data_IF_284877256713
#
_entry.id   IF_284877256713
#
_cell.length_a   1.000
_cell.length_b   1.000
_cell.length_c   1.000
_cell.angle_alpha   90.00
_cell.angle_beta   90.00
_cell.angle_gamma   90.00
#
_symmetry.space_group_name_H-M   'P 1'
#
loop_
_entity.id
_entity.type
_entity.pdbx_description
1 polymer ?
#
# COMPACT_ATOMS: atom_id res chain seq x y z
N UNK A 1 9.09 35.50 -4.43
CA UNK A 1 7.79 35.33 -4.21
C UNK A 1 6.77 35.55 -5.93
N UNK A 2 5.98 34.81 -6.00
CA UNK A 2 5.56 35.06 -7.45
C UNK A 2 4.47 36.57 -7.53
N UNK A 3 4.54 37.46 -8.44
CA UNK A 3 4.01 38.98 -8.09
C UNK A 3 2.50 38.77 -8.13
N UNK A 4 2.08 39.41 -7.66
CA UNK A 4 0.10 39.19 -7.81
C UNK A 4 -0.04 39.46 -9.45
N UNK A 5 -1.60 38.73 -9.45
CA UNK A 5 -1.78 38.60 -10.84
C UNK A 5 -0.60 37.86 -11.83
N UNK A 6 0.59 37.28 -11.61
CA UNK A 6 1.54 36.56 -12.71
C UNK A 6 1.16 35.36 -12.39
N UNK A 7 1.01 34.40 -11.37
CA UNK A 7 0.46 33.18 -11.45
C UNK A 7 -0.01 32.14 -12.27
N UNK A 8 -0.57 32.65 -12.91
CA UNK A 8 -0.65 31.66 -14.39
C UNK A 8 0.23 31.78 -15.48
N UNK A 9 1.00 32.68 -15.55
CA UNK A 9 2.08 32.85 -16.60
C UNK A 9 3.50 32.30 -15.86
N UNK A 10 3.54 32.17 -14.48
CA UNK A 10 4.80 31.14 -13.75
C UNK A 10 4.01 30.08 -14.26
N UNK A 11 2.93 29.47 -13.67
CA UNK A 11 2.28 27.64 -14.13
C UNK A 11 3.33 27.65 -15.62
N UNK A 12 2.79 28.78 -16.54
CA UNK A 12 2.54 28.03 -18.56
C UNK A 12 4.26 27.89 -18.43
N UNK A 13 4.80 28.94 -18.03
CA UNK A 13 6.67 28.72 -17.50
C UNK A 13 7.16 27.48 -17.27
N UNK A 14 6.63 27.52 -16.24
CA UNK A 14 7.09 26.09 -15.49
C UNK A 14 6.78 24.74 -15.94
N UNK A 15 5.98 24.52 -16.87
CA UNK A 15 4.71 23.73 -17.33
C UNK A 15 5.37 24.00 -19.04
N UNK A 16 6.41 24.57 -19.30
CA UNK A 16 6.71 24.55 -20.53
C UNK A 16 7.64 23.73 -20.99
N UNK A 17 7.24 22.25 -21.78
CA UNK A 17 7.83 20.70 -21.78
C UNK A 17 8.71 21.42 -23.13
N UNK A 18 10.03 21.36 -23.19
CA UNK A 18 11.06 21.27 -24.48
C UNK A 18 10.82 21.39 -25.83
N UNK A 19 9.55 20.44 -25.93
CA UNK A 19 8.90 20.18 -27.40
C UNK A 19 7.70 21.09 -27.41
N UNK A 20 7.60 21.52 -26.60
CA UNK A 20 6.42 22.78 -27.09
C UNK A 20 7.18 24.05 -27.40
N UNK A 21 6.29 25.00 -28.33
CA UNK A 21 6.74 26.06 -27.98
C UNK A 21 7.41 27.47 -27.19
N UNK A 22 8.39 27.59 -27.63
CA UNK A 22 9.06 28.21 -26.06
C UNK A 22 8.16 29.42 -26.00
N UNK A 23 7.56 29.80 -24.19
CA UNK A 23 6.68 30.89 -24.29
C UNK A 23 7.85 32.13 -23.79
N UNK A 24 7.12 33.35 -23.64
CA UNK A 24 8.00 34.82 -23.60
C UNK A 24 6.90 35.48 -22.22
N UNK A 25 7.53 35.45 -21.54
CA UNK A 25 6.56 36.65 -20.42
C UNK A 25 8.01 37.58 -20.36
N UNK A 26 7.94 38.53 -21.17
CA UNK A 26 8.39 40.05 -20.90
C UNK A 26 9.30 40.00 -22.07
N UNK A 27 10.19 39.76 -21.35
CA UNK A 27 11.94 39.69 -22.65
C UNK A 27 12.14 38.83 -22.78
N UNK A 28 12.10 37.47 -21.07
CA UNK A 28 13.05 36.19 -21.01
C UNK A 28 12.15 35.00 -21.75
N UNK A 29 12.84 34.34 -21.96
CA UNK A 29 11.94 32.99 -22.28
C UNK A 29 12.38 31.61 -21.73
N UNK A 30 11.25 31.09 -21.32
CA UNK A 30 10.88 29.96 -20.15
C UNK A 30 10.60 28.85 -20.60
N UNK A 31 11.45 27.71 -19.84
CA UNK A 31 11.39 26.45 -20.36
C UNK A 31 11.40 25.55 -18.93
N UNK A 32 10.99 24.06 -18.83
CA UNK A 32 10.18 23.56 -17.86
C UNK A 32 11.40 23.17 -16.59
N UNK A 33 10.99 23.65 -15.78
CA UNK A 33 11.90 24.19 -14.34
C UNK A 33 12.27 22.22 -14.25
N UNK A 34 11.36 21.33 -14.27
CA UNK A 34 11.97 19.96 -14.38
C UNK A 34 13.12 19.50 -14.83
N UNK A 35 13.87 20.55 -15.89
CA UNK A 35 15.06 20.34 -17.02
C UNK A 35 15.91 20.38 -16.10
N UNK A 36 15.81 21.71 -14.76
CA UNK A 36 16.84 22.12 -14.54
C UNK A 36 16.88 21.95 -12.70
N UNK A 37 15.60 21.61 -12.19
CA UNK A 37 15.59 20.30 -10.95
C UNK A 37 13.99 20.42 -10.92
N UNK A 38 14.03 19.08 -10.83
CA UNK A 38 12.86 18.23 -10.84
C UNK A 38 11.96 18.12 -9.02
N UNK A 39 12.63 18.39 -8.17
CA UNK A 39 12.61 18.17 -7.21
C UNK A 39 12.91 19.61 -6.41
N UNK A 40 12.35 21.10 -6.09
CA UNK A 40 12.80 21.66 -5.64
C UNK A 40 13.06 22.28 -4.40
N UNK A 41 13.46 21.18 -3.91
CA UNK A 41 12.80 21.49 -2.11
C UNK A 41 14.03 22.24 -1.19
N UNK A 42 14.93 22.62 -2.34
CA UNK A 42 16.35 24.16 -1.81
C UNK A 42 14.97 25.32 -1.17
N UNK A 43 13.81 25.59 -1.83
CA UNK A 43 12.98 26.84 -2.03
C UNK A 43 12.08 26.44 -0.67
N UNK A 44 12.00 25.56 -0.14
CA UNK A 44 11.29 25.10 1.05
C UNK A 44 11.70 25.43 1.87
N UNK A 45 13.13 24.72 1.98
CA UNK A 45 14.23 25.10 2.77
C UNK A 45 14.64 26.40 3.24
N UNK A 46 14.86 26.88 2.71
CA UNK A 46 15.29 28.64 1.95
C UNK A 46 14.15 29.38 2.63
N UNK A 47 12.66 29.03 2.83
CA UNK A 47 11.55 29.35 3.55
C UNK A 47 11.47 29.12 4.84
N UNK A 48 12.07 28.29 5.56
CA UNK A 48 12.20 27.81 6.80
C UNK A 48 11.20 26.62 7.32
N UNK A 49 10.80 26.14 5.85
CA UNK A 49 9.97 24.87 6.41
C UNK A 49 10.93 23.85 7.08
N UNK A 50 10.11 23.04 7.80
CA UNK A 50 10.80 21.92 8.53
C UNK A 50 10.49 20.44 8.65
N UNK A 51 8.91 20.62 8.03
CA UNK A 51 8.43 19.48 7.75
C UNK A 51 7.64 19.16 6.41
N UNK A 52 8.44 18.31 5.55
CA UNK A 52 8.43 18.89 4.00
C UNK A 52 7.73 17.63 3.49
N UNK A 53 6.84 17.13 2.53
CA UNK A 53 5.82 16.32 1.92
C UNK A 53 6.38 16.75 0.17
N UNK A 54 7.23 15.34 -0.19
CA UNK A 54 8.33 15.39 -1.36
C UNK A 54 6.99 14.05 -2.36
N UNK A 55 6.54 14.74 -3.34
CA UNK A 55 6.08 13.77 -4.50
C UNK A 55 6.83 13.76 -5.65
N UNK A 56 7.41 12.58 -5.56
CA UNK A 56 8.08 12.50 -6.62
C UNK A 56 7.98 11.45 -8.10
N UNK A 57 7.87 12.36 -9.19
CA UNK A 57 6.73 11.84 -10.26
C UNK A 57 8.03 11.52 -11.49
N UNK A 58 8.75 11.44 -10.75
CA UNK A 58 10.29 11.89 -12.31
C UNK A 58 11.06 10.40 -12.35
N UNK A 59 11.64 10.33 -13.68
CA UNK A 59 12.86 9.27 -13.17
C UNK A 59 13.86 9.64 -12.87
N UNK A 60 14.67 8.89 -11.79
CA UNK A 60 15.32 8.92 -11.00
C UNK A 60 17.01 9.81 -11.58
N UNK A 61 16.94 11.15 -11.49
CA UNK A 61 18.57 12.20 -12.34
C UNK A 61 19.20 11.85 -10.95
N UNK A 62 20.29 12.03 -11.19
CA UNK A 62 21.64 11.63 -10.62
C UNK A 62 21.41 12.87 -9.64
N UNK A 63 20.84 13.89 -10.14
CA UNK A 63 20.37 15.44 -8.77
C UNK A 63 19.93 15.16 -8.16
N UNK A 64 18.69 14.39 -8.41
CA UNK A 64 17.33 14.18 -7.70
C UNK A 64 17.67 13.57 -6.28
N UNK A 65 19.13 12.50 -6.76
CA UNK A 65 18.93 11.82 -5.56
C UNK A 65 19.87 12.32 -4.53
N UNK A 66 21.08 13.10 -5.18
CA UNK A 66 21.58 13.70 -4.15
C UNK A 66 21.15 14.72 -3.65
N UNK A 67 19.95 15.53 -4.10
CA UNK A 67 18.93 16.87 -3.71
C UNK A 67 18.34 15.43 -2.18
N UNK A 68 17.70 14.78 -2.23
CA UNK A 68 17.15 13.65 -1.41
C UNK A 68 18.11 13.18 -0.64
N UNK A 69 19.64 12.81 -0.86
CA UNK A 69 20.46 12.61 0.25
C UNK A 69 21.02 13.52 0.53
N UNK A 70 20.55 14.84 0.75
CA UNK A 70 21.38 15.86 1.42
C UNK A 70 20.23 16.23 2.44
N UNK A 71 19.09 16.00 2.12
CA UNK A 71 17.48 15.75 3.00
C UNK A 71 17.91 15.32 4.30
N UNK A 72 18.38 14.17 3.64
CA UNK A 72 18.51 12.52 4.78
C UNK A 72 19.28 13.11 5.95
N UNK A 73 20.24 14.24 5.83
CA UNK A 73 21.58 14.77 6.43
C UNK A 73 21.17 15.88 7.34
N UNK A 74 20.07 16.00 7.16
CA UNK A 74 19.36 17.17 7.87
C UNK A 74 18.63 17.05 9.13
N UNK A 75 19.78 16.77 10.04
CA UNK A 75 18.46 15.94 11.56
C UNK A 75 17.44 16.82 12.03
N UNK A 76 17.18 18.32 11.45
CA UNK A 76 15.85 19.38 12.03
C UNK A 76 15.04 18.98 11.15
N UNK A 77 15.12 18.50 9.67
CA UNK A 77 14.45 18.66 8.89
C UNK A 77 13.51 17.26 8.62
N UNK A 78 12.21 16.95 8.83
CA UNK A 78 11.59 15.96 8.75
C UNK A 78 10.93 16.34 7.33
N UNK A 79 11.42 14.72 6.24
CA UNK A 79 10.66 14.45 5.07
C UNK A 79 10.46 13.00 5.26
N UNK A 80 8.76 13.10 4.58
CA UNK A 80 8.25 12.08 3.35
C UNK A 80 8.18 11.94 2.17
N UNK A 81 9.20 10.88 1.58
CA UNK A 81 8.67 11.01 0.01
C UNK A 81 8.04 10.15 -0.71
N UNK A 82 6.71 10.40 -1.26
CA UNK A 82 5.85 9.71 -1.96
C UNK A 82 6.48 9.17 -3.53
N UNK A 83 6.64 8.05 -3.62
CA UNK A 83 7.14 7.77 -5.13
C UNK A 83 6.21 6.85 -5.48
N UNK A 84 5.79 6.84 -6.91
CA UNK A 84 5.19 5.63 -7.77
C UNK A 84 5.59 4.23 -7.59
N UNK A 85 4.88 3.40 -7.20
CA UNK A 85 5.48 1.87 -7.25
C UNK A 85 6.48 1.72 -9.02
N UNK A 86 5.41 1.41 -10.01
CA UNK A 86 5.03 1.32 -11.76
C UNK A 86 4.95 2.47 -11.90
N UNK A 87 5.31 2.49 -13.43
CA UNK A 87 5.35 3.75 -14.63
C UNK A 87 4.62 2.78 -15.59
N UNK A 88 2.98 3.77 -15.61
CA UNK A 88 2.15 3.15 -16.93
C UNK A 88 2.46 3.86 -18.14
N UNK A 89 3.20 5.25 -18.01
CA UNK A 89 3.29 5.89 -19.42
C UNK A 89 4.38 6.70 -19.39
N UNK A 90 4.41 7.21 -20.38
CA UNK A 90 5.64 8.65 -20.53
C UNK A 90 4.59 9.82 -20.66
N UNK A 91 5.62 10.98 -20.26
CA UNK A 91 5.23 12.19 -19.68
C UNK A 91 4.59 12.82 -20.49
N UNK A 92 4.24 12.22 -22.02
CA UNK A 92 3.20 13.49 -22.75
C UNK A 92 2.42 11.83 -23.64
N UNK A 93 2.09 10.93 -22.57
CA UNK A 93 0.77 9.99 -22.61
C UNK A 93 -0.50 10.58 -22.31
N UNK A 94 -1.56 10.67 -22.90
CA UNK A 94 -2.35 11.46 -22.48
C UNK A 94 -3.23 10.42 -22.41
N UNK A 95 -3.11 9.01 -22.38
CA UNK A 95 -4.19 8.28 -22.29
C UNK A 95 -5.20 8.58 -21.23
N UNK A 96 -6.64 8.47 -21.01
CA UNK A 96 -7.46 8.87 -19.79
C UNK A 96 -6.94 7.50 -18.77
N UNK A 97 -7.04 6.31 -19.43
CA UNK A 97 -6.39 4.91 -18.39
C UNK A 97 -5.69 5.23 -17.69
N UNK A 98 -4.51 5.50 -18.06
CA UNK A 98 -2.60 5.62 -17.86
C UNK A 98 -3.04 6.86 -16.92
N UNK A 99 -3.71 7.60 -16.78
CA UNK A 99 -4.15 8.92 -15.90
C UNK A 99 -4.77 8.26 -14.72
N UNK A 100 -6.03 7.65 -14.84
CA UNK A 100 -6.98 7.14 -13.78
C UNK A 100 -5.78 6.49 -12.60
N UNK A 101 -4.92 5.46 -13.65
CA UNK A 101 -3.55 4.54 -12.97
C UNK A 101 -3.14 5.22 -12.38
N UNK A 102 -1.96 6.44 -12.36
CA UNK A 102 -1.47 7.38 -12.25
C UNK A 102 -2.36 8.01 -10.61
N UNK A 103 -3.73 8.46 -11.04
CA UNK A 103 -4.12 8.89 -9.43
C UNK A 103 -4.68 7.60 -8.70
N UNK A 104 -4.94 6.81 -9.01
CA UNK A 104 -5.31 5.67 -7.98
C UNK A 104 -3.83 5.35 -7.48
N UNK A 105 -2.83 4.93 -8.05
CA UNK A 105 -1.63 4.52 -7.44
C UNK A 105 -1.27 5.74 -6.39
N UNK A 106 -0.49 7.22 -6.64
CA UNK A 106 -0.80 8.20 -6.25
C UNK A 106 -1.77 8.13 -4.33
N UNK A 107 -2.95 7.94 -4.72
CA UNK A 107 -3.82 7.86 -3.65
C UNK A 107 -2.56 6.65 -2.61
N UNK A 108 -2.90 5.41 -3.32
CA UNK A 108 -1.91 4.51 -2.64
C UNK A 108 -0.88 4.24 -1.95
N UNK A 109 -0.08 4.85 -2.51
CA UNK A 109 1.28 5.17 -2.04
C UNK A 109 1.51 6.23 -1.53
N UNK A 110 0.64 7.29 -1.12
CA UNK A 110 0.25 8.35 0.39
C UNK A 110 0.20 7.52 0.98
N UNK A 111 -0.99 6.73 1.25
CA UNK A 111 -1.22 6.14 2.61
C UNK A 111 -0.32 4.97 2.56
N UNK A 112 0.02 4.54 2.18
CA UNK A 112 1.40 3.78 2.25
C UNK A 112 2.73 4.43 2.61
N UNK A 113 3.20 5.48 2.68
CA UNK A 113 3.98 6.50 2.99
C UNK A 113 3.63 6.86 4.57
N UNK A 114 2.56 7.12 4.41
CA UNK A 114 2.06 7.77 5.70
C UNK A 114 1.82 6.25 6.98
N UNK A 115 2.30 5.18 6.70
CA UNK A 115 1.95 4.12 7.33
C UNK A 115 0.27 3.22 7.91
N UNK A 116 -0.69 3.70 6.91
CA UNK A 116 -1.31 3.25 6.93
C UNK A 116 -2.00 2.15 6.10
N UNK A 117 -1.09 1.48 5.24
CA UNK A 117 -1.12 0.67 4.51
C UNK A 117 0.00 -0.50 4.85
N UNK A 118 -0.04 -1.50 4.26
CA UNK A 118 1.21 -2.48 4.40
C UNK A 118 0.78 -3.83 3.20
N UNK A 119 1.58 -3.72 2.93
CA UNK A 119 1.98 -4.88 1.43
C UNK A 119 2.96 -4.54 0.32
N UNK A 120 3.36 -5.87 -0.28
CA UNK A 120 4.51 -5.39 -1.28
C UNK A 120 4.15 -4.76 -2.45
N UNK A 121 3.44 -5.89 -3.17
CA UNK A 121 2.51 -5.44 -4.67
C UNK A 121 0.84 -5.16 -4.18
N UNK A 122 0.69 -5.40 -3.01
CA UNK A 122 -1.20 -5.08 -2.48
C UNK A 122 -1.31 -3.91 -1.49
N UNK A 123 -2.01 -3.44 -1.88
CA UNK A 123 -2.76 -1.91 -0.68
C UNK A 123 -3.28 -2.50 0.04
N UNK A 124 -2.64 -2.94 1.46
CA UNK A 124 -3.67 -3.74 2.85
C UNK A 124 -3.67 -2.89 3.53
N UNK A 125 -5.14 -2.60 3.84
CA UNK A 125 -5.11 -1.40 4.96
C UNK A 125 -5.20 -2.43 6.42
N UNK A 126 -4.28 -2.14 7.18
CA UNK A 126 -3.92 -3.34 8.33
C UNK A 126 -3.36 -2.90 9.77
N UNK A 127 -4.27 -2.34 10.76
CA UNK A 127 -3.85 -2.05 11.79
C UNK A 127 -3.93 -2.38 13.13
N UNK A 128 -4.47 -3.62 13.05
CA UNK A 128 -4.19 -4.90 14.09
C UNK A 128 -4.22 -6.07 13.71
N UNK A 129 -4.40 -6.90 14.60
CA UNK A 129 -4.63 -8.59 14.10
C UNK A 129 -5.77 -8.73 13.82
N UNK A 130 -6.49 -8.83 12.82
CA UNK A 130 -7.86 -8.79 12.76
C UNK A 130 -8.28 -10.69 12.70
N UNK A 131 -7.46 -11.71 12.43
CA UNK A 131 -7.62 -12.95 12.55
C UNK A 131 -7.26 -13.24 13.32
N UNK A 132 -6.41 -12.79 14.54
CA UNK A 132 -6.73 -13.57 15.99
C UNK A 132 -8.49 -12.82 16.61
N UNK A 133 -8.53 -11.57 16.24
CA UNK A 133 -9.69 -10.98 16.74
C UNK A 133 -11.07 -12.19 16.40
N UNK A 134 -11.10 -12.37 14.83
CA UNK A 134 -11.96 -13.05 14.31
C UNK A 134 -11.64 -14.83 14.85
N UNK A 135 -10.93 -14.88 15.20
CA UNK A 135 -10.69 -16.73 15.64
C UNK A 135 -11.39 -16.24 17.41
N UNK A 136 -11.02 -15.63 18.01
CA UNK A 136 -11.25 -15.48 19.60
C UNK A 136 -12.74 -15.14 19.88
N UNK A 137 -13.17 -14.12 18.81
CA UNK A 137 -14.73 -13.67 19.33
C UNK A 137 -15.68 -14.76 18.70
N UNK A 138 -15.21 -16.19 18.01
CA UNK A 138 -15.86 -17.40 17.68
C UNK A 138 -16.33 -18.39 19.32
N UNK A 139 -17.32 -18.77 19.50
CA UNK A 139 -17.94 -19.88 20.18
C UNK A 139 -16.81 -20.89 20.35
N UNK A 140 -16.61 -21.29 21.52
CA UNK A 140 -15.33 -22.53 21.82
C UNK A 140 -15.68 -23.75 20.48
N UNK A 141 -16.63 -23.84 20.60
CA UNK A 141 -17.15 -25.20 19.66
C UNK A 141 -16.56 -25.16 17.92
N UNK A 142 -16.78 -23.47 17.78
CA UNK A 142 -16.45 -22.78 16.58
C UNK A 142 -14.37 -22.83 16.57
N UNK A 143 -14.45 -22.70 17.43
CA UNK A 143 -12.53 -22.20 17.90
C UNK A 143 -12.10 -24.13 17.81
N UNK A 144 -12.58 -25.00 18.38
CA UNK A 144 -12.04 -26.33 18.26
C UNK A 144 -12.07 -26.56 16.77
N UNK A 145 -13.17 -26.80 16.09
CA UNK A 145 -13.13 -26.98 14.44
C UNK A 145 -12.50 -25.99 13.89
N UNK A 146 -12.00 -24.28 13.51
CA UNK A 146 -11.07 -24.07 13.57
C UNK A 146 -9.34 -24.73 13.75
N UNK A 147 -9.07 -24.95 14.79
CA UNK A 147 -7.77 -26.15 14.92
C UNK A 147 -8.22 -27.51 14.31
N UNK A 148 -9.51 -28.17 14.08
CA UNK A 148 -9.39 -29.06 13.30
C UNK A 148 -8.72 -29.28 12.23
N UNK A 149 -8.74 -28.04 11.25
CA UNK A 149 -8.48 -28.04 10.38
C UNK A 149 -6.61 -27.81 10.18
N UNK A 150 -5.88 -27.78 11.08
CA UNK A 150 -4.19 -27.71 11.08
C UNK A 150 -3.97 -29.57 11.49
N UNK A 151 -5.27 -30.47 12.10
CA UNK A 151 -5.01 -31.66 12.35
C UNK A 151 -4.68 -31.51 13.67
N UNK A 152 -4.93 -30.06 14.49
CA UNK A 152 -4.86 -30.69 16.06
C UNK A 152 -5.68 -30.98 16.96
N UNK A 153 -5.66 -31.97 17.56
CA UNK A 153 -6.03 -32.62 18.45
C UNK A 153 -6.62 -31.82 19.90
N UNK A 154 -7.45 -32.06 20.47
CA UNK A 154 -7.54 -31.25 21.97
C UNK A 154 -6.22 -31.19 22.65
N UNK A 155 -5.56 -32.68 23.28
CA UNK A 155 -4.75 -32.60 23.70
C UNK A 155 -3.25 -31.71 23.20
N UNK A 156 -3.37 -31.81 22.35
CA UNK A 156 -2.17 -30.82 21.46
C UNK A 156 -1.48 -29.42 21.51
N UNK A 157 -2.68 -28.85 22.47
CA UNK A 157 -3.07 -27.47 22.19
C UNK A 157 -4.32 -27.11 23.67
N UNK A 158 -3.13 -26.11 24.57
CA UNK A 158 -4.22 -26.27 25.69
C UNK A 158 -4.88 -25.23 25.49
N UNK A 159 -4.73 -24.72 24.70
CA UNK A 159 -6.13 -23.23 24.26
C UNK A 159 -5.69 -22.84 22.80
N UNK A 160 -6.79 -21.92 22.43
CA UNK A 160 -6.96 -21.29 20.93
C UNK A 160 -6.17 -20.16 21.05
N UNK A 161 -5.54 -19.72 22.24
CA UNK A 161 -4.59 -18.78 22.62
C UNK A 161 -2.86 -19.11 22.16
N UNK A 162 -2.81 -20.76 22.99
CA UNK A 162 -1.52 -21.28 22.65
C UNK A 162 -1.28 -21.76 21.24
N UNK A 163 -2.31 -22.27 20.63
CA UNK A 163 -2.57 -22.65 19.15
C UNK A 163 -2.75 -21.43 17.86
N UNK A 164 -2.56 -20.87 18.36
CA UNK A 164 -2.50 -19.32 17.29
C UNK A 164 -1.19 -18.72 17.62
N UNK A 165 -0.75 -18.52 18.68
CA UNK A 165 0.50 -17.77 19.10
C UNK A 165 1.52 -18.51 19.24
N UNK A 166 1.10 -20.01 19.24
CA UNK A 166 2.74 -20.74 19.97
C UNK A 166 2.73 -21.98 18.82
N UNK A 167 1.84 -21.91 17.76
CA UNK A 167 1.78 -23.06 17.11
C UNK A 167 2.20 -22.37 15.31
N UNK A 168 0.93 -21.88 15.24
CA UNK A 168 0.25 -21.38 13.95
C UNK A 168 1.33 -20.50 13.61
N UNK A 169 1.31 -18.93 14.28
CA UNK A 169 1.91 -18.21 13.71
C UNK A 169 3.53 -18.29 13.43
N UNK A 170 3.72 -18.51 14.43
CA UNK A 170 5.52 -18.77 14.81
C UNK A 170 5.86 -20.12 13.88
N UNK A 171 5.16 -20.49 13.10
CA UNK A 171 6.05 -21.68 12.06
C UNK A 171 5.65 -20.48 10.42
N UNK A 172 4.90 -19.90 10.33
CA UNK A 172 4.29 -18.76 9.58
C UNK A 172 5.32 -17.97 9.19
N UNK A 173 5.51 -17.07 10.99
CA UNK A 173 6.58 -16.05 11.15
C UNK A 173 8.01 -17.06 11.18
N UNK A 174 8.35 -18.05 10.90
CA UNK A 174 9.63 -18.99 10.83
C UNK A 174 9.95 -19.10 8.87
N UNK A 175 8.60 -19.36 8.10
CA UNK A 175 8.62 -19.47 6.71
C UNK A 175 9.43 -18.20 5.87
N UNK A 176 8.28 -16.97 6.48
CA UNK A 176 7.94 -15.42 5.80
C UNK A 176 8.95 -14.60 6.40
N UNK A 177 9.89 -14.72 7.40
CA UNK A 177 11.03 -13.99 8.21
C UNK A 177 10.43 -12.82 8.80
N UNK A 178 9.23 -13.18 9.66
CA UNK A 178 8.31 -11.86 9.87
C UNK A 178 8.64 -12.15 11.24
N UNK A 179 8.30 -10.67 12.00
CA UNK A 179 8.13 -10.38 13.31
C UNK A 179 7.11 -10.28 14.03
N UNK A 180 5.86 -9.98 13.33
CA UNK A 180 4.72 -9.82 14.15
C UNK A 180 3.61 -10.83 13.56
N UNK A 181 2.41 -10.76 14.75
CA UNK A 181 1.47 -11.84 13.66
C UNK A 181 0.70 -11.04 12.38
N UNK A 182 0.90 -9.58 12.49
CA UNK A 182 -0.10 -8.51 11.85
C UNK A 182 0.42 -8.74 10.34
N UNK A 183 2.33 -8.48 10.11
CA UNK A 183 2.81 -8.58 9.33
C UNK A 183 2.82 -10.05 8.66
N UNK A 184 2.88 -11.23 8.92
CA UNK A 184 3.05 -12.48 9.01
C UNK A 184 1.87 -12.83 8.20
N UNK A 185 0.51 -12.37 8.82
CA UNK A 185 -0.78 -12.23 7.33
C UNK A 185 -0.67 -11.39 6.13
N UNK A 186 -0.25 -9.90 6.83
CA UNK A 186 -0.18 -9.05 5.39
C UNK A 186 0.74 -10.01 4.61
N UNK A 187 1.74 -9.84 4.77
CA UNK A 187 2.70 -10.68 3.55
C UNK A 187 2.23 -12.29 3.12
N UNK A 188 1.75 -13.14 3.92
CA UNK A 188 1.10 -14.17 2.95
C UNK A 188 -0.15 -14.01 2.48
N UNK A 189 -0.80 -13.06 2.55
CA UNK A 189 -2.10 -12.22 1.80
C UNK A 189 -1.76 -11.95 0.89
N UNK A 190 -0.62 -10.71 1.00
CA UNK A 190 0.06 -10.45 -0.41
C UNK A 190 0.58 -11.69 -1.45
N UNK A 191 0.83 -12.69 -0.92
CA UNK A 191 1.36 -13.55 -1.67
C UNK A 191 0.45 -14.63 -2.15
N UNK A 192 -0.67 -14.85 -1.35
CA UNK A 192 -1.61 -15.43 -2.15
C UNK A 192 -2.29 -14.33 -2.93
N UNK A 193 -2.79 -13.11 -2.96
CA UNK A 193 -3.39 -12.33 -4.15
C UNK A 193 -2.77 -11.98 -5.07
N UNK A 194 -1.38 -12.47 -5.38
CA UNK A 194 -0.48 -12.27 -6.40
C UNK A 194 -0.58 -13.73 -6.72
N UNK A 195 -0.77 -15.09 -6.45
CA UNK A 195 -0.96 -15.93 -7.11
C UNK A 195 -2.33 -16.63 -7.78
N UNK A 196 -3.47 -15.44 -7.60
CA UNK A 196 -4.55 -15.52 -7.82
C UNK A 196 -4.62 -14.37 -8.48
N UNK A 197 -3.72 -13.66 -9.00
CA UNK A 197 -3.48 -12.99 -10.02
C UNK A 197 -4.61 -11.55 -9.73
N UNK A 198 -4.65 -11.34 -8.42
CA UNK A 198 -5.86 -9.97 -7.70
C UNK A 198 -5.51 -8.85 -8.70
N UNK A 199 -6.39 -7.98 -9.00
CA UNK A 199 -5.96 -6.13 -9.86
C UNK A 199 -4.88 -5.41 -8.25
N UNK A 200 -4.10 -5.38 -8.74
CA UNK A 200 -2.94 -4.62 -7.88
C UNK A 200 -3.55 -2.97 -7.55
N UNK A 201 -4.50 -2.30 -8.26
CA UNK A 201 -4.57 -1.43 -7.63
C UNK A 201 -5.82 -0.94 -6.95
N UNK A 202 -6.31 -1.72 -6.24
CA UNK A 202 -7.39 -1.79 -5.56
C UNK A 202 -6.49 -1.54 -3.79
N UNK A 203 -7.75 -0.86 -2.91
CA UNK A 203 -7.61 -0.69 -1.64
C UNK A 203 -8.31 -1.73 -1.07
N UNK A 204 -7.63 -2.49 -0.10
CA UNK A 204 -7.73 -3.41 0.50
C UNK A 204 -8.02 -3.22 2.31
N UNK A 205 -9.30 -3.81 2.47
CA UNK A 205 -9.18 -4.13 4.01
C UNK A 205 -8.62 -5.73 4.05
N UNK A 206 -7.97 -5.95 5.30
CA UNK A 206 -7.76 -7.32 5.43
C UNK A 206 -8.99 -8.38 5.22
N UNK A 207 -10.24 -8.53 5.76
CA UNK A 207 -11.51 -8.93 5.42
C UNK A 207 -11.82 -8.70 3.65
N UNK A 208 -11.30 -7.76 2.99
CA UNK A 208 -12.09 -7.60 1.82
C UNK A 208 -11.04 -8.29 1.26
N UNK A 209 -9.72 -8.24 1.33
CA UNK A 209 -8.77 -9.33 0.84
C UNK A 209 -8.67 -10.17 0.95
N UNK A 210 -9.33 -11.17 2.16
CA UNK A 210 -9.86 -12.51 2.41
C UNK A 210 -10.94 -12.66 1.71
N UNK A 211 -11.76 -12.13 1.78
CA UNK A 211 -12.99 -12.42 0.77
C UNK A 211 -12.76 -12.66 -0.69
N UNK A 212 -11.56 -12.24 -0.75
CA UNK A 212 -11.14 -12.07 -2.90
C UNK A 212 -10.38 -12.96 -2.78
N UNK A 213 -9.30 -13.59 -2.17
CA UNK A 213 -8.32 -14.27 -1.70
C UNK A 213 -9.70 -16.27 -1.73
N UNK A 214 -10.20 -16.02 -1.22
CA UNK A 214 -11.07 -17.35 -0.70
C UNK A 214 -12.11 -17.64 -1.72
N UNK A 215 -12.57 -16.57 -2.46
CA UNK A 215 -13.64 -16.38 -3.71
C UNK A 215 -13.06 -17.12 -4.72
N UNK A 216 -11.74 -16.85 -5.01
CA UNK A 216 -11.15 -17.43 -6.16
C UNK A 216 -10.59 -18.92 -5.84
N UNK A 217 -10.18 -18.97 -7.71
CA UNK A 217 -10.22 -20.59 -7.95
C UNK A 217 -9.01 -21.20 -7.38
N UNK A 218 -8.73 -22.57 -6.49
CA UNK A 218 -7.81 -22.91 -5.83
C UNK A 218 -6.74 -23.73 -6.51
N UNK A 219 -6.44 -23.90 -7.91
CA UNK A 219 -5.89 -24.47 -8.77
C UNK A 219 -4.38 -24.44 -8.36
N UNK A 220 -4.08 -23.28 -8.13
CA UNK A 220 -2.92 -22.40 -8.22
C UNK A 220 -1.77 -22.98 -6.56
N UNK A 221 -2.83 -23.33 -6.00
CA UNK A 221 -2.17 -23.38 -4.69
C UNK A 221 -2.14 -25.23 -3.63
N UNK A 222 -2.42 -26.21 -4.73
CA UNK A 222 -2.29 -27.73 -3.99
C UNK A 222 -1.18 -27.89 -3.71
N UNK A 223 -0.06 -27.29 -4.01
CA UNK A 223 1.35 -27.79 -3.93
C UNK A 223 2.13 -26.82 -2.71
N UNK A 224 1.52 -25.72 -2.44
CA UNK A 224 2.41 -24.87 -1.48
C UNK A 224 2.59 -25.49 -0.26
N UNK A 225 3.64 -25.46 0.48
CA UNK A 225 3.73 -25.41 2.06
C UNK A 225 4.37 -24.08 2.80
N UNK A 226 4.01 -24.05 3.86
CA UNK A 226 4.97 -22.74 4.52
C UNK A 226 5.33 -23.83 5.94
N UNK A 227 6.61 -24.35 5.50
CA UNK A 227 7.29 -25.12 6.53
C UNK A 227 6.17 -26.36 6.42
N UNK A 228 5.83 -26.50 8.02
CA UNK A 228 4.84 -27.96 8.10
C UNK A 228 3.49 -27.49 7.93
N UNK A 229 2.94 -26.49 7.33
CA UNK A 229 1.80 -25.71 7.25
C UNK A 229 1.25 -26.01 5.57
N UNK A 230 0.89 -26.76 5.27
CA UNK A 230 -0.21 -26.33 3.72
C UNK A 230 -1.15 -25.14 3.39
N UNK A 231 -1.00 -24.61 1.91
CA UNK A 231 -1.71 -23.36 2.07
C UNK A 231 -2.89 -23.45 2.08
N UNK A 232 -3.21 -24.92 1.34
CA UNK A 232 -4.65 -25.39 1.74
C UNK A 232 -5.40 -25.31 2.58
N UNK A 233 -4.76 -25.80 3.81
CA UNK A 233 -5.34 -25.59 5.40
C UNK A 233 -5.56 -24.14 5.96
N UNK A 234 -4.16 -23.48 5.11
CA UNK A 234 -4.61 -21.92 5.45
C UNK A 234 -5.68 -20.70 4.83
N UNK A 235 -6.04 -21.75 3.62
CA UNK A 235 -7.17 -21.25 2.87
C UNK A 235 -8.41 -21.98 3.32
N UNK A 236 -8.37 -22.92 3.80
CA UNK A 236 -9.67 -23.40 4.73
C UNK A 236 -10.20 -22.67 5.78
N UNK A 237 -8.94 -22.13 6.39
CA UNK A 237 -8.83 -21.66 8.00
C UNK A 237 -9.46 -20.41 7.49
N UNK A 238 -8.72 -19.44 6.64
CA UNK A 238 -9.59 -18.01 6.43
C UNK A 238 -10.89 -18.08 6.42
N UNK A 239 -11.17 -19.23 5.06
CA UNK A 239 -12.67 -19.29 4.62
C UNK A 239 -13.57 -19.45 5.61
N UNK A 240 -12.93 -20.38 6.72
CA UNK A 240 -14.02 -20.76 8.13
C UNK A 240 -14.00 -19.74 8.81
N UNK A 241 -13.41 -18.55 8.90
CA UNK A 241 -13.08 -17.68 9.48
C UNK A 241 -14.19 -16.77 8.95
N UNK A 242 -13.77 -16.02 8.05
CA UNK A 242 -15.01 -15.40 6.66
C UNK A 242 -16.38 -15.79 7.35
N UNK A 243 -16.79 -17.07 7.38
CA UNK A 243 -18.08 -17.64 7.65
C UNK A 243 -18.28 -17.34 8.92
N UNK A 244 -17.80 -18.09 9.91
CA UNK A 244 -18.24 -18.30 10.98
C UNK A 244 -17.26 -17.36 12.39
N UNK A 245 -17.01 -16.19 11.93
CA UNK A 245 -16.63 -15.16 12.49
C UNK A 245 -17.17 -13.44 12.84
N UNK A 246 -17.14 -12.62 13.52
CA UNK A 246 -17.80 -11.20 13.51
C UNK A 246 -16.48 -10.64 12.47
N UNK A 247 -15.41 -10.96 11.84
CA UNK A 247 -14.39 -10.32 11.12
C UNK A 247 -15.10 -9.32 10.30
N UNK A 248 -15.91 -9.03 9.39
CA UNK A 248 -17.17 -8.01 8.67
C UNK A 248 -17.19 -6.27 9.67
N UNK A 249 -17.28 -6.83 11.12
CA UNK A 249 -17.52 -6.30 12.10
C UNK A 249 -16.50 -5.17 12.34
N UNK A 250 -15.12 -5.69 12.24
CA UNK A 250 -13.56 -5.80 12.65
C UNK A 250 -13.38 -4.44 11.76
N UNK A 251 -13.38 -4.26 10.88
CA UNK A 251 -13.64 -3.11 10.23
C UNK A 251 -13.44 -1.68 10.53
N UNK A 252 -12.52 -1.02 10.31
CA UNK A 252 -12.17 0.20 10.66
C UNK A 252 -12.81 1.47 10.13
N UNK A 253 -13.29 2.43 11.07
CA UNK A 253 -13.69 3.21 11.08
C UNK A 253 -13.05 4.68 9.80
N UNK A 254 -11.71 4.53 10.18
CA UNK A 254 -10.87 5.45 9.51
C UNK A 254 -10.36 4.55 7.80
N UNK A 255 -10.70 2.87 8.00
CA UNK A 255 -10.51 2.28 6.42
C UNK A 255 -11.86 2.87 5.79
N UNK A 256 -12.88 3.26 6.17
CA UNK A 256 -14.57 3.64 5.19
C UNK A 256 -13.93 4.79 4.96
N UNK A 257 -12.91 5.84 5.47
CA UNK A 257 -12.75 7.16 5.01
C UNK A 257 -11.73 7.44 3.92
N UNK A 258 -10.79 5.76 3.86
CA UNK A 258 -10.13 5.70 3.04
C UNK A 258 -10.67 5.19 1.53
N UNK A 259 -11.16 4.45 1.85
CA UNK A 259 -12.40 3.34 0.38
C UNK A 259 -12.76 4.38 0.05
N UNK A 260 -14.06 5.57 0.92
CA UNK A 260 -14.62 6.76 0.49
C UNK A 260 -13.69 7.38 -0.64
N UNK A 261 -12.26 8.02 0.11
CA UNK A 261 -11.67 8.77 -0.73
C UNK A 261 -10.96 7.91 -1.87
N UNK A 262 -10.39 7.12 -2.15
CA UNK A 262 -10.22 6.07 -2.96
C UNK A 262 -11.07 5.57 -4.16
N UNK A 263 -12.58 5.58 -3.71
CA UNK A 263 -13.65 5.84 -4.99
C UNK A 263 -14.35 6.87 -5.51
N UNK A 264 -14.12 7.95 -4.25
CA UNK A 264 -14.53 9.51 -5.55
C UNK A 264 -13.29 9.47 -6.06
N UNK A 265 -11.86 8.73 -6.92
CA UNK A 265 -10.98 9.09 -7.50
C UNK A 265 -11.74 8.05 -8.83
N UNK A 266 -12.01 7.26 -8.77
CA UNK A 266 -12.31 5.96 -9.46
C UNK A 266 -13.44 6.65 -10.21
N UNK A 267 -14.51 7.37 -9.91
CA UNK A 267 -15.54 7.58 -10.73
C UNK A 267 -15.73 8.53 -11.20
N UNK A 268 -14.61 9.63 -11.60
CA UNK A 268 -14.29 10.47 -12.63
C UNK A 268 -14.58 9.79 -14.06
N UNK A 269 -15.50 10.44 -14.63
CA UNK A 269 -15.94 9.62 -15.83
C UNK A 269 -15.39 10.70 -16.15
#
# INVERSE_FOLDING_TARGET
>A
DIPEGELEDYILASANHPVFKREQIGLEKFIDGGIYRNIPVNMALSRGFKEIIIVDLGPKRIRDILTLASLKRLDEVKHLVIKPREFYGDVLDFDPEVSRNFMKEGYLDCLFELGYLAGEEYYVFAKQDTIAKALFSMPEKKRKEARAIFGIEPWQSESTHHFYYGQLVPVLQNHFGTTSPLETWVVLLNKLAGLMELEKLELFSLQALIERITSAVRSSIENIEYNDISCQRVMSFLEFLINNSNMKDLEDQEFKKFEDGFSSLTRLE
#
